data_IF_401276424172
#
_entry.id   IF_401276424172
#
_cell.length_a   1.000
_cell.length_b   1.000
_cell.length_c   1.000
_cell.angle_alpha   90.00
_cell.angle_beta   90.00
_cell.angle_gamma   90.00
#
_symmetry.space_group_name_H-M   'P 1'
#
loop_
_entity.id
_entity.type
_entity.pdbx_description
1 polymer ?
#
# COMPACT_ATOMS: atom_id res chain seq x y z
N UNK A 1 27.23 9.34 18.79
CA UNK A 1 26.89 9.41 17.80
C UNK A 1 28.07 9.71 16.61
N UNK A 2 27.53 9.11 15.84
CA UNK A 2 28.64 8.91 14.65
C UNK A 2 27.69 8.93 13.14
N UNK A 3 28.29 10.98 12.29
CA UNK A 3 26.95 10.82 10.77
C UNK A 3 27.32 10.38 9.81
N UNK A 4 26.69 10.05 9.49
CA UNK A 4 27.38 8.93 7.92
C UNK A 4 27.04 9.96 6.88
N UNK A 5 26.22 10.71 6.33
CA UNK A 5 25.75 11.46 5.26
C UNK A 5 25.27 13.08 5.05
N UNK A 6 25.22 13.55 4.27
CA UNK A 6 25.06 15.21 4.21
C UNK A 6 23.25 14.96 3.98
N UNK A 7 22.31 15.63 4.54
CA UNK A 7 21.10 15.62 4.05
C UNK A 7 20.77 15.66 2.38
N UNK A 8 19.80 14.78 1.88
CA UNK A 8 18.90 15.39 0.90
C UNK A 8 17.46 15.76 1.38
N UNK A 9 16.73 16.70 0.84
CA UNK A 9 15.72 17.20 1.17
C UNK A 9 14.53 16.70 2.34
N UNK A 10 14.53 15.30 2.13
CA UNK A 10 13.38 14.21 2.86
C UNK A 10 13.75 14.02 3.88
N UNK A 11 15.59 13.46 4.03
CA UNK A 11 16.51 13.18 5.08
C UNK A 11 16.61 13.94 6.10
N UNK A 12 16.10 14.05 7.20
CA UNK A 12 17.03 15.02 8.73
C UNK A 12 18.43 14.80 8.98
N UNK A 13 18.41 13.06 9.24
CA UNK A 13 19.39 12.56 9.67
C UNK A 13 19.74 11.33 9.78
N UNK A 14 21.02 10.76 9.65
CA UNK A 14 21.53 9.71 8.99
C UNK A 14 22.94 9.24 10.24
N UNK A 15 22.74 8.53 10.91
CA UNK A 15 23.74 8.45 12.05
C UNK A 15 23.83 6.88 12.78
N UNK A 16 24.82 6.65 13.65
CA UNK A 16 25.07 5.12 13.69
C UNK A 16 25.31 5.60 15.88
N UNK A 17 23.87 4.80 16.55
CA UNK A 17 24.18 4.54 17.72
C UNK A 17 24.13 2.85 18.13
N UNK A 18 24.41 3.08 19.80
CA UNK A 18 23.96 1.93 20.35
C UNK A 18 22.62 2.25 21.14
N UNK A 19 21.16 0.98 20.79
CA UNK A 19 20.24 1.24 21.51
C UNK A 19 20.02 0.64 22.83
N UNK A 20 19.06 1.13 23.05
CA UNK A 20 18.68 0.21 25.13
C UNK A 20 19.05 1.72 25.98
N UNK A 21 18.40 1.04 27.10
CA UNK A 21 18.96 2.43 28.48
C UNK A 21 20.50 2.59 28.67
N UNK A 22 20.94 2.39 29.71
CA UNK A 22 21.83 2.79 30.44
C UNK A 22 22.41 1.30 31.28
N UNK A 23 21.35 0.82 31.24
CA UNK A 23 21.24 -0.60 32.39
C UNK A 23 21.11 -1.69 31.31
N UNK A 24 20.42 -1.67 29.87
CA UNK A 24 20.63 -2.77 29.05
C UNK A 24 20.96 -1.61 27.59
N UNK A 25 21.52 -1.70 27.05
CA UNK A 25 22.50 -1.13 25.98
C UNK A 25 22.78 -2.47 25.10
N UNK A 26 22.45 -2.48 23.83
CA UNK A 26 22.94 -3.30 22.71
C UNK A 26 24.46 -3.33 22.70
N UNK A 27 25.00 -4.52 22.49
CA UNK A 27 26.42 -4.84 22.38
C UNK A 27 26.85 -4.10 20.69
N UNK A 28 25.98 -3.82 19.76
CA UNK A 28 26.13 -3.89 18.54
C UNK A 28 25.70 -2.56 18.39
N UNK A 29 26.37 -1.46 17.58
CA UNK A 29 25.66 -0.16 17.02
C UNK A 29 24.83 -0.54 15.66
N UNK A 30 23.42 0.16 15.47
CA UNK A 30 22.75 0.43 14.63
C UNK A 30 22.45 1.84 13.85
N UNK A 31 22.48 1.45 12.97
CA UNK A 31 22.22 2.62 11.63
C UNK A 31 20.44 3.12 12.31
N UNK A 32 20.60 4.68 12.32
CA UNK A 32 19.13 5.10 12.35
C UNK A 32 19.08 6.48 11.54
N UNK A 33 17.91 6.57 10.41
CA UNK A 33 17.64 6.89 9.75
C UNK A 33 16.22 8.00 9.84
N UNK A 34 16.45 9.58 9.87
CA UNK A 34 15.27 9.93 10.44
C UNK A 34 14.87 10.99 9.02
N UNK A 35 13.50 10.77 8.62
CA UNK A 35 13.01 11.45 7.83
C UNK A 35 11.79 11.72 8.01
N UNK A 36 11.29 12.86 6.75
CA UNK A 36 9.89 13.24 7.03
C UNK A 36 8.88 12.50 6.10
N UNK A 37 7.86 12.44 6.36
CA UNK A 37 6.82 11.76 5.82
C UNK A 37 6.46 12.67 5.15
N UNK A 38 5.32 12.42 4.05
CA UNK A 38 3.80 13.04 3.33
C UNK A 38 3.33 14.04 4.10
N UNK A 39 3.21 13.75 5.66
CA UNK A 39 2.42 14.55 6.67
C UNK A 39 3.36 15.47 7.54
N UNK A 40 4.51 15.73 7.21
CA UNK A 40 5.67 16.39 7.84
C UNK A 40 5.82 15.66 9.31
N UNK A 41 5.59 14.27 9.48
CA UNK A 41 6.15 13.96 10.81
C UNK A 41 7.51 13.34 10.61
N UNK A 42 8.02 13.16 11.34
CA UNK A 42 9.76 12.42 11.57
C UNK A 42 9.31 11.46 11.75
N UNK A 43 9.46 10.20 11.06
CA UNK A 43 9.76 9.06 11.06
C UNK A 43 11.13 8.64 11.29
N UNK A 44 11.38 7.57 12.19
CA UNK A 44 12.42 6.83 12.29
C UNK A 44 12.66 5.83 12.31
N UNK A 45 13.80 5.30 11.78
CA UNK A 45 14.36 3.92 10.97
C UNK A 45 15.36 3.67 11.81
N UNK A 46 15.58 2.52 12.09
CA UNK A 46 16.67 1.65 12.74
C UNK A 46 16.59 0.58 12.39
N UNK A 47 17.84 0.27 11.42
CA UNK A 47 18.38 -0.87 10.78
C UNK A 47 19.99 -1.18 10.49
N UNK A 48 19.96 -2.30 10.11
CA UNK A 48 21.50 -2.84 9.96
C UNK A 48 22.10 -2.75 8.44
N UNK A 49 20.92 -1.91 7.95
CA UNK A 49 21.98 -1.88 6.36
C UNK A 49 22.85 -0.53 6.46
N UNK A 50 23.77 -0.95 6.32
CA UNK A 50 24.74 0.23 6.56
C UNK A 50 25.69 0.48 5.07
N UNK A 51 25.18 -0.28 3.70
CA UNK A 51 25.79 -0.03 2.60
C UNK A 51 24.22 0.89 1.66
N UNK A 52 23.11 0.83 2.38
CA UNK A 52 22.12 1.65 1.41
C UNK A 52 22.13 2.94 1.66
N UNK A 53 21.66 3.56 0.41
CA UNK A 53 21.67 5.54 0.94
C UNK A 53 20.79 5.41 2.30
N UNK A 54 20.27 6.43 2.66
CA UNK A 54 19.29 6.83 3.69
C UNK A 54 18.11 6.99 2.61
N UNK A 55 18.34 7.68 1.94
CA UNK A 55 16.88 7.80 0.51
C UNK A 55 16.52 6.35 0.79
N UNK A 56 16.87 5.58 0.18
CA UNK A 56 16.57 4.23 -0.36
C UNK A 56 15.58 3.64 1.46
N UNK A 57 16.56 3.73 2.57
CA UNK A 57 16.40 2.97 3.44
C UNK A 57 14.69 4.03 3.82
N UNK A 58 14.37 5.03 3.14
CA UNK A 58 13.38 6.09 3.61
C UNK A 58 12.11 5.43 2.34
N UNK A 59 12.66 5.15 1.19
CA UNK A 59 11.65 4.66 0.65
C UNK A 59 11.48 3.18 0.54
N UNK A 60 12.19 2.46 1.37
CA UNK A 60 11.89 1.12 1.59
C UNK A 60 10.76 0.94 2.92
N UNK A 61 10.91 2.07 3.35
CA UNK A 61 10.03 2.33 4.76
C UNK A 61 8.63 2.37 4.45
N UNK A 62 8.65 3.74 4.03
CA UNK A 62 7.28 4.01 2.73
C UNK A 62 6.56 2.82 2.01
N UNK A 63 7.39 2.01 1.17
CA UNK A 63 6.83 0.52 1.00
C UNK A 63 5.88 -0.46 1.41
N UNK A 64 6.89 -0.93 2.53
CA UNK A 64 6.32 -1.47 3.98
C UNK A 64 5.00 -0.89 4.30
N UNK A 65 4.97 -0.06 5.18
CA UNK A 65 4.07 1.14 5.15
C UNK A 65 2.50 0.96 4.54
N UNK A 66 2.90 0.68 3.12
CA UNK A 66 1.71 0.50 1.80
C UNK A 66 1.12 -1.25 2.44
N UNK A 67 2.03 -1.90 2.54
CA UNK A 67 2.00 -3.39 2.98
C UNK A 67 0.70 -3.29 4.28
N UNK A 68 0.93 -2.72 5.36
CA UNK A 68 0.55 -2.49 6.67
C UNK A 68 -1.20 -2.00 6.31
N UNK A 69 -0.76 -0.71 5.55
CA UNK A 69 -2.28 -0.20 5.15
C UNK A 69 -3.13 -0.97 4.23
N UNK A 70 -2.57 -2.08 3.33
CA UNK A 70 -3.34 -2.93 2.79
C UNK A 70 -3.64 -3.76 3.60
N UNK A 71 -2.84 -4.57 4.74
CA UNK A 71 -3.67 -5.27 5.44
C UNK A 71 -4.81 -4.73 6.45
N UNK A 72 -4.78 -3.57 6.92
CA UNK A 72 -5.62 -3.06 7.47
C UNK A 72 -6.61 -2.99 6.86
N UNK A 73 -7.24 -2.91 5.81
CA UNK A 73 -7.88 -2.72 4.62
C UNK A 73 -8.37 -3.46 4.04
N UNK A 74 -7.83 -5.05 3.86
CA UNK A 74 -8.22 -6.34 3.91
C UNK A 74 -9.34 -6.58 5.04
N UNK A 75 -8.59 -6.69 6.70
CA UNK A 75 -9.33 -6.90 7.74
C UNK A 75 -10.54 -5.88 7.29
N UNK A 76 -10.44 -4.53 7.48
CA UNK A 76 -11.72 -4.12 7.37
C UNK A 76 -12.79 -4.20 6.54
N UNK A 77 -12.21 -4.58 5.36
CA UNK A 77 -13.69 -4.20 4.11
C UNK A 77 -13.71 -6.00 3.72
N UNK A 78 -12.40 -6.78 3.44
CA UNK A 78 -13.63 -8.18 3.01
C UNK A 78 -13.81 -9.20 4.30
N UNK A 79 -13.56 -8.42 5.67
CA UNK A 79 -14.56 -9.40 6.47
C UNK A 79 -13.54 -10.95 6.73
N UNK A 80 -12.01 -10.92 6.62
CA UNK A 80 -11.06 -11.69 6.97
C UNK A 80 -10.70 -12.07 8.09
N UNK A 81 -11.18 -11.35 9.39
CA UNK A 81 -10.85 -11.90 10.50
C UNK A 81 -11.36 -12.53 11.05
N UNK A 82 -12.97 -13.71 10.36
CA UNK A 82 -13.88 -14.21 10.16
C UNK A 82 -13.03 -15.46 9.00
N UNK A 83 -12.33 -16.21 9.54
CA UNK A 83 -11.33 -17.07 8.71
C UNK A 83 -12.94 -18.02 8.31
N UNK A 84 -13.19 -18.96 7.15
CA UNK A 84 -14.11 -19.59 6.65
C UNK A 84 -13.79 -20.82 6.83
N UNK A 85 -12.63 -21.24 7.72
CA UNK A 85 -12.07 -22.34 7.84
C UNK A 85 -10.75 -22.42 8.32
N UNK A 86 -9.94 -23.27 8.94
CA UNK A 86 -9.05 -23.58 9.95
C UNK A 86 -7.82 -24.32 9.23
N UNK A 87 -8.16 -24.94 8.53
CA UNK A 87 -6.91 -25.59 7.62
C UNK A 87 -6.09 -24.30 6.81
N UNK A 88 -5.01 -24.82 6.57
CA UNK A 88 -4.14 -23.99 6.41
C UNK A 88 -4.36 -23.96 4.78
N UNK A 89 -4.97 -24.35 3.40
CA UNK A 89 -5.63 -24.38 2.58
C UNK A 89 -6.82 -23.32 2.33
N UNK A 90 -7.64 -23.25 3.34
CA UNK A 90 -8.82 -22.39 3.62
C UNK A 90 -8.09 -21.14 3.94
N UNK A 91 -7.02 -20.96 4.39
CA UNK A 91 -6.68 -19.42 5.22
C UNK A 91 -5.80 -18.92 3.58
N UNK A 92 -5.10 -20.04 3.28
CA UNK A 92 -4.77 -19.15 1.68
C UNK A 92 -5.20 -18.86 0.69
N UNK A 93 -6.35 -19.64 0.84
CA UNK A 93 -7.64 -19.63 -0.33
C UNK A 93 -8.36 -17.96 0.30
N UNK A 94 -8.39 -18.08 0.99
CA UNK A 94 -9.46 -16.73 1.67
C UNK A 94 -8.13 -15.38 1.49
N UNK A 95 -7.37 -15.59 1.56
CA UNK A 95 -6.34 -14.55 1.31
C UNK A 95 -6.04 -14.13 0.13
N UNK A 96 -5.55 -14.88 -0.73
CA UNK A 96 -5.62 -14.75 -2.26
C UNK A 96 -6.74 -13.82 -2.96
N UNK A 97 -7.73 -14.60 -2.64
CA UNK A 97 -9.53 -14.40 -2.79
C UNK A 97 -9.66 -12.92 -2.31
N UNK A 98 -8.76 -12.55 -1.19
CA UNK A 98 -9.00 -10.81 -0.96
C UNK A 98 -7.88 -10.09 -1.42
N UNK A 99 -6.73 -10.62 -1.90
CA UNK A 99 -5.59 -10.13 -2.83
C UNK A 99 -6.23 -9.85 -3.92
N UNK A 100 -6.96 -10.62 -4.97
CA UNK A 100 -7.44 -10.66 -6.22
C UNK A 100 -8.72 -9.49 -6.08
N UNK A 101 -9.92 -9.58 -5.16
CA UNK A 101 -10.74 -8.39 -5.01
C UNK A 101 -10.23 -7.10 -4.55
N UNK A 102 -9.20 -6.98 -3.79
CA UNK A 102 -8.49 -5.68 -3.86
C UNK A 102 -7.84 -5.34 -5.33
N UNK A 103 -7.18 -6.07 -5.92
CA UNK A 103 -6.25 -5.66 -7.58
C UNK A 103 -7.60 -5.97 -7.97
N UNK A 104 -8.78 -5.93 -8.36
CA UNK A 104 -9.73 -5.84 -9.14
C UNK A 104 -10.62 -4.39 -8.96
N UNK A 105 -10.80 -4.38 -7.67
CA UNK A 105 -11.79 -2.79 -7.43
C UNK A 105 -10.90 -2.03 -7.37
N UNK A 106 -9.46 -2.07 -7.09
CA UNK A 106 -8.62 -1.10 -7.57
C UNK A 106 -8.37 -0.57 -8.38
N UNK A 107 -8.24 -1.35 -9.76
CA UNK A 107 -8.41 -0.92 -10.99
C UNK A 107 -9.09 -0.27 -11.56
N UNK A 108 -10.49 -0.90 -11.16
CA UNK A 108 -12.05 -0.58 -11.21
C UNK A 108 -12.10 1.10 -11.13
N UNK A 109 -11.74 0.89 -9.64
CA UNK A 109 -11.21 2.43 -8.89
C UNK A 109 -10.82 3.38 -10.05
N UNK A 110 -9.61 3.30 -10.12
CA UNK A 110 -8.79 4.01 -10.82
C UNK A 110 -9.24 4.42 -12.86
N UNK A 111 -9.84 3.22 -12.85
CA UNK A 111 -10.14 3.37 -14.65
C UNK A 111 -12.01 4.10 -14.58
N UNK A 112 -12.39 3.71 -13.40
CA UNK A 112 -14.00 4.76 -13.31
C UNK A 112 -12.94 6.06 -12.85
N UNK A 113 -12.49 6.53 -12.00
CA UNK A 113 -11.69 7.37 -11.40
C UNK A 113 -11.25 8.36 -12.75
N UNK A 114 -11.01 8.36 -13.94
CA UNK A 114 -10.86 8.96 -15.53
C UNK A 114 -11.90 8.98 -15.85
N UNK A 115 -12.69 8.22 -15.68
CA UNK A 115 -14.36 9.15 -16.61
C UNK A 115 -15.11 9.53 -15.71
N UNK A 116 -14.98 9.89 -14.47
CA UNK A 116 -15.75 11.05 -13.27
C UNK A 116 -15.48 12.06 -13.01
N UNK A 117 -16.52 13.15 -12.70
CA UNK A 117 -16.21 14.59 -12.35
C UNK A 117 -16.21 14.59 -10.63
N UNK A 118 -16.78 13.56 -10.24
CA UNK A 118 -17.03 13.47 -8.79
C UNK A 118 -16.12 12.74 -7.88
N UNK A 119 -14.81 13.40 -6.99
CA UNK A 119 -14.07 12.83 -6.47
C UNK A 119 -14.75 12.27 -5.35
N UNK A 120 -14.47 10.58 -5.25
CA UNK A 120 -14.30 9.86 -4.25
C UNK A 120 -12.70 9.16 -3.71
N UNK A 121 -12.89 8.94 -2.52
CA UNK A 121 -12.02 8.44 -1.79
C UNK A 121 -11.77 6.79 -2.06
N UNK A 122 -10.83 6.28 -2.56
CA UNK A 122 -11.16 4.21 -2.65
C UNK A 122 -11.78 3.98 -1.27
N UNK A 123 -11.59 3.91 -0.11
CA UNK A 123 -12.44 3.62 0.66
C UNK A 123 -14.03 3.90 0.81
N UNK A 124 -13.87 5.11 0.34
CA UNK A 124 -15.24 5.62 -0.07
C UNK A 124 -16.10 4.94 -1.31
N UNK A 125 -15.67 4.81 -2.62
CA UNK A 125 -15.90 4.09 -3.52
C UNK A 125 -16.21 2.45 -3.44
N UNK A 126 -15.40 2.07 -2.32
CA UNK A 126 -15.39 0.79 -2.25
C UNK A 126 -16.72 0.33 -1.24
N UNK A 127 -16.99 0.98 -0.03
CA UNK A 127 -18.38 1.08 0.75
C UNK A 127 -19.39 1.12 -0.48
N UNK A 128 -19.45 2.43 -0.67
CA UNK A 128 -20.74 2.67 -2.00
C UNK A 128 -21.25 1.84 -2.76
N UNK A 129 -19.69 1.11 -3.59
CA UNK A 129 -20.17 -0.36 -4.84
C UNK A 129 -20.55 -1.38 -3.65
N UNK A 130 -20.51 -1.59 -2.13
CA UNK A 130 -20.99 -3.12 -1.85
C UNK A 130 -22.14 -2.73 -1.48
N UNK A 131 -22.51 -1.19 -0.85
CA UNK A 131 -23.84 -1.24 -0.55
C UNK A 131 -25.09 -0.65 -1.68
N UNK A 132 -24.35 -0.87 -2.97
CA UNK A 132 -25.53 -0.60 -4.40
C UNK A 132 -25.46 1.24 -4.34
N UNK A 133 -24.70 2.11 -3.49
CA UNK A 133 -25.12 3.85 -3.21
C UNK A 133 -23.95 4.36 -3.99
N UNK A 134 -23.34 3.62 -5.07
CA UNK A 134 -22.32 4.43 -5.96
C UNK A 134 -23.16 5.92 -6.44
N UNK A 135 -22.94 6.73 -6.77
CA UNK A 135 -23.33 8.25 -7.38
C UNK A 135 -23.52 7.60 -9.04
N UNK A 136 -24.35 8.68 -9.80
CA UNK A 136 -24.62 7.95 -11.13
C UNK A 136 -23.47 8.46 -11.53
N UNK A 137 -22.71 9.07 -11.62
CA UNK A 137 -21.71 9.64 -12.48
C UNK A 137 -20.45 8.46 -12.34
N UNK A 138 -20.87 8.13 -11.07
CA UNK A 138 -19.59 6.47 -10.93
C UNK A 138 -20.21 5.62 -11.90
N UNK A 139 -21.39 5.45 -11.71
CA UNK A 139 -21.85 4.02 -12.42
C UNK A 139 -21.72 3.93 -13.49
N UNK A 140 -22.45 5.34 -14.50
CA UNK A 140 -21.77 5.47 -15.68
C UNK A 140 -20.21 5.75 -16.41
N UNK A 141 -19.48 6.28 -15.49
CA UNK A 141 -17.93 6.05 -15.78
C UNK A 141 -17.58 4.26 -14.96
N UNK A 142 -18.24 3.72 -14.59
CA UNK A 142 -17.84 2.57 -14.39
C UNK A 142 -18.08 1.50 -15.43
N UNK A 143 -18.90 1.64 -15.60
CA UNK A 143 -19.73 1.00 -17.48
C UNK A 143 -19.11 1.39 -18.53
N UNK A 144 -18.41 2.57 -18.59
CA UNK A 144 -17.63 3.42 -19.75
C UNK A 144 -16.23 2.42 -19.62
N UNK A 145 -15.58 2.56 -18.18
CA UNK A 145 -14.20 2.08 -18.55
C UNK A 145 -14.29 0.63 -18.44
N UNK A 146 -15.36 -0.27 -18.25
CA UNK A 146 -15.65 -1.45 -18.44
C UNK A 146 -15.95 -1.73 -20.43
N UNK A 147 -16.56 -1.72 -20.78
CA UNK A 147 -16.77 -1.46 -22.34
C UNK A 147 -15.34 -0.87 -22.88
N UNK A 148 -14.76 0.01 -22.63
CA UNK A 148 -13.50 0.39 -23.49
C UNK A 148 -12.53 -1.09 -23.10
N UNK A 149 -12.55 -1.41 -21.87
CA UNK A 149 -11.91 -2.27 -21.35
C UNK A 149 -11.86 -4.21 -22.49
N UNK A 150 -13.52 -4.17 -22.52
CA UNK A 150 -14.07 -5.24 -23.51
C UNK A 150 -13.60 -5.13 -24.78
N UNK A 151 -13.61 -3.86 -25.06
CA UNK A 151 -13.39 -3.94 -26.49
C UNK A 151 -11.81 -3.75 -26.79
N UNK A 152 -10.76 -3.37 -25.96
CA UNK A 152 -9.26 -4.03 -26.36
C UNK A 152 -9.06 -5.12 -26.18
N UNK A 153 -9.62 -5.84 -25.32
CA UNK A 153 -9.29 -7.59 -25.26
C UNK A 153 -10.31 -8.25 -26.15
N UNK A 154 -10.97 -7.82 -26.45
CA UNK A 154 -12.02 -8.43 -27.70
C UNK A 154 -11.03 -8.71 -28.75
N UNK A 155 -10.57 -7.42 -29.20
CA UNK A 155 -10.21 -7.55 -30.57
C UNK A 155 -8.75 -7.96 -30.52
N UNK A 156 -8.03 -8.03 -29.44
CA UNK A 156 -6.68 -8.84 -29.41
C UNK A 156 -7.17 -10.50 -29.18
N UNK A 157 -8.06 -10.93 -28.68
CA UNK A 157 -8.47 -12.35 -29.12
C UNK A 157 -9.14 -12.73 -30.42
N UNK A 158 -9.35 -11.89 -31.21
CA UNK A 158 -9.89 -12.10 -32.75
C UNK A 158 -7.95 -12.37 -33.02
N UNK A 159 -7.31 -11.73 -32.98
CA UNK A 159 -6.17 -11.79 -33.32
C UNK A 159 -5.55 -13.19 -33.34
N UNK A 160 -5.84 -13.96 -33.04
CA UNK A 160 -5.04 -15.30 -32.64
C UNK A 160 -5.97 -16.49 -32.76
N UNK A 161 -6.93 -16.32 -33.56
CA UNK A 161 -7.67 -17.40 -34.01
C UNK A 161 -6.99 -17.74 -35.86
#
# INVERSE_FOLDING_TARGET
LKRLSSTSSSVQADFTCQLGTKQCRSTKRHRVVIFRDANGRDIRVVTNLFHASAETIADMYQQRWTVEVFFRWVKQYLNVPTLFGTTENAVYNQLFAAFIAYVLLRWLYDQTKKQTNVSLSFISFVRRFFSGQLPLDWKSGMAAALFEYAQIYGRRMSNFG
#
